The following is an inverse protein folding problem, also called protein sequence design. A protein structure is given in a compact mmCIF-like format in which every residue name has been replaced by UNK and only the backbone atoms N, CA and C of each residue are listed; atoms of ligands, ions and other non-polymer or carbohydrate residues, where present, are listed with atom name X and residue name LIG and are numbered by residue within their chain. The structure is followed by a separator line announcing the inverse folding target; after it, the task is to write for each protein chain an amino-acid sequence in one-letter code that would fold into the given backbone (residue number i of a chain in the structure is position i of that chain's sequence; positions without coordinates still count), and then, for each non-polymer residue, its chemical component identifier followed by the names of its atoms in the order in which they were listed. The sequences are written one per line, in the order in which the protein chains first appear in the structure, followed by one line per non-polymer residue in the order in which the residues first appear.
data_IF_635109672377
#
_entry.id   IF_635109672377
#
_cell.length_a   1.000
_cell.length_b   1.000
_cell.length_c   1.000
_cell.angle_alpha   90.00
_cell.angle_beta   90.00
_cell.angle_gamma   90.00
#
_symmetry.space_group_name_H-M   'P 1'
#
loop_
_entity.id
_entity.type
_entity.pdbx_description
1 polymer ?
#
# COMPACT_ATOMS: atom_id res chain seq x y z
N UNK A 1 -8.41 7.84 -28.85
CA UNK A 1 -8.20 8.42 -27.65
C UNK A 1 -6.88 7.90 -26.73
N UNK A 2 -6.01 8.10 -26.41
CA UNK A 2 -5.38 7.52 -26.17
C UNK A 2 -5.41 6.57 -24.84
N UNK A 3 -4.80 5.56 -25.40
CA UNK A 3 -5.13 4.24 -24.03
C UNK A 3 -3.67 4.03 -23.77
N UNK A 4 -3.55 3.10 -22.61
CA UNK A 4 -1.84 3.23 -21.67
C UNK A 4 -1.92 1.81 -21.94
N UNK A 5 -0.45 1.40 -22.40
CA UNK A 5 -0.08 0.23 -22.50
C UNK A 5 0.44 0.05 -21.57
N UNK A 6 -0.21 -1.14 -20.18
CA UNK A 6 0.31 -1.47 -19.50
C UNK A 6 0.93 -3.12 -19.44
N UNK A 7 2.19 -2.56 -18.80
CA UNK A 7 3.49 -4.27 -18.68
C UNK A 7 3.04 -4.46 -17.10
N UNK A 8 3.02 -5.77 -16.64
CA UNK A 8 2.63 -6.29 -15.33
C UNK A 8 3.69 -7.09 -15.06
N UNK A 9 4.82 -6.87 -14.47
CA UNK A 9 5.55 -7.83 -13.79
C UNK A 9 5.26 -8.54 -12.46
N UNK A 10 5.48 -10.12 -12.44
CA UNK A 10 4.41 -10.47 -11.56
C UNK A 10 3.57 -10.79 -11.80
N UNK A 11 2.94 -12.25 -11.82
CA UNK A 11 1.43 -12.68 -12.08
C UNK A 11 1.25 -13.66 -11.05
N UNK A 12 1.26 -13.04 -9.85
CA UNK A 12 1.09 -14.05 -8.81
C UNK A 12 -0.61 -13.69 -8.45
N UNK A 13 -0.63 -13.84 -6.96
CA UNK A 13 -2.42 -13.02 -6.25
C UNK A 13 -2.29 -11.77 -6.58
N UNK A 14 -1.74 -10.81 -6.43
CA UNK A 14 -1.82 -9.36 -6.54
C UNK A 14 -1.86 -9.01 -8.32
N UNK A 15 -0.74 -9.31 -8.34
CA UNK A 15 -0.51 -9.09 -10.35
C UNK A 15 -1.59 -9.72 -11.20
N UNK A 16 -2.27 -10.86 -10.91
CA UNK A 16 -3.31 -11.27 -11.49
C UNK A 16 -4.68 -10.59 -11.32
N UNK A 17 -4.86 -10.01 -10.26
CA UNK A 17 -5.92 -9.45 -9.61
C UNK A 17 -5.55 -7.51 -10.33
N UNK A 18 -4.66 -7.14 -10.22
CA UNK A 18 -4.34 -5.70 -11.31
C UNK A 18 -4.79 -6.37 -12.59
N UNK A 19 -4.34 -7.13 -13.25
CA UNK A 19 -4.26 -7.78 -14.72
C UNK A 19 -6.09 -7.80 -14.88
N UNK A 20 -6.78 -8.34 -14.28
CA UNK A 20 -8.03 -8.45 -14.56
C UNK A 20 -8.87 -7.22 -14.10
N UNK A 21 -8.47 -6.03 -13.17
CA UNK A 21 -9.42 -5.52 -12.74
C UNK A 21 -8.76 -4.14 -14.12
N UNK A 22 -7.77 -4.24 -14.41
CA UNK A 22 -7.41 -3.05 -15.60
C UNK A 22 -7.94 -3.56 -16.96
N UNK A 23 -8.24 -4.82 -17.40
CA UNK A 23 -9.17 -5.30 -18.18
C UNK A 23 -10.56 -5.40 -18.38
N UNK A 24 -11.26 -4.92 -16.89
CA UNK A 24 -12.54 -5.60 -16.85
C UNK A 24 -12.70 -4.04 -16.68
N UNK A 25 -11.89 -3.09 -15.91
CA UNK A 25 -12.89 -1.95 -15.36
C UNK A 25 -11.58 -0.75 -15.55
N UNK A 26 -10.53 -0.43 -15.71
CA UNK A 26 -10.20 0.68 -16.31
C UNK A 26 -10.52 1.26 -17.42
N UNK A 27 -10.90 2.33 -17.52
CA UNK A 27 -10.94 3.35 -18.79
C UNK A 27 -9.93 3.72 -19.23
N UNK A 28 -9.44 3.76 -20.16
CA UNK A 28 -7.97 4.19 -21.26
C UNK A 28 -7.07 3.30 -21.22
N UNK A 29 -6.83 2.58 -20.54
CA UNK A 29 -5.53 1.57 -20.00
C UNK A 29 -5.89 -0.41 -20.61
N UNK A 30 -4.93 -0.91 -20.79
CA UNK A 30 -5.23 -1.89 -21.61
C UNK A 30 -3.49 -2.54 -21.02
N UNK A 31 -3.59 -4.12 -20.55
CA UNK A 31 -2.79 -4.82 -20.50
C UNK A 31 -2.09 -5.63 -21.68
N UNK A 32 -0.98 -5.06 -21.93
CA UNK A 32 -0.25 -5.66 -22.94
C UNK A 32 0.80 -6.30 -22.63
N UNK A 33 1.42 -6.60 -21.92
CA UNK A 33 2.60 -7.61 -21.44
C UNK A 33 2.17 -8.34 -20.50
N UNK A 34 2.63 -9.59 -19.80
CA UNK A 34 3.23 -9.53 -18.57
C UNK A 34 4.31 -10.27 -18.26
N UNK A 35 4.90 -10.59 -17.53
CA UNK A 35 6.36 -11.71 -17.06
C UNK A 35 6.47 -11.76 -15.67
N UNK A 36 6.99 -12.61 -15.63
CA UNK A 36 6.71 -13.55 -14.00
C UNK A 36 8.13 -14.72 -14.16
N UNK A 37 8.61 -14.75 -13.05
CA UNK A 37 9.75 -15.51 -13.54
C UNK A 37 9.52 -17.25 -13.61
N UNK A 38 8.09 -17.45 -12.95
CA UNK A 38 7.26 -18.66 -13.80
C UNK A 38 6.93 -18.09 -14.74
N UNK A 39 7.51 -18.83 -16.05
CA UNK A 39 6.73 -18.28 -17.58
C UNK A 39 5.60 -19.07 -17.87
N UNK A 40 5.48 -19.76 -17.25
CA UNK A 40 4.13 -20.99 -17.75
C UNK A 40 2.80 -20.13 -16.71
N UNK A 41 3.01 -19.52 -15.68
CA UNK A 41 2.26 -18.24 -14.99
C UNK A 41 1.91 -17.60 -15.81
N UNK A 42 2.74 -17.07 -16.18
CA UNK A 42 2.54 -15.55 -16.97
C UNK A 42 2.03 -15.60 -18.55
N UNK A 43 2.33 -17.01 -19.06
CA UNK A 43 1.43 -17.43 -20.03
C UNK A 43 0.39 -17.58 -20.05
N UNK A 44 -0.24 -18.06 -18.97
CA UNK A 44 -1.55 -18.55 -18.49
C UNK A 44 -2.10 -17.03 -18.14
N UNK A 45 -2.21 -16.41 -17.81
CA UNK A 45 -2.37 -15.07 -17.61
C UNK A 45 -2.48 -14.70 -19.01
N UNK A 46 -1.43 -14.13 -19.72
CA UNK A 46 -1.62 -13.52 -20.84
C UNK A 46 -2.56 -14.17 -21.81
N UNK A 47 -3.06 -15.35 -22.04
CA UNK A 47 -3.63 -16.16 -22.65
C UNK A 47 -5.22 -15.95 -22.04
N UNK A 48 -5.71 -15.20 -21.28
CA UNK A 48 -7.01 -14.75 -20.75
C UNK A 48 -7.44 -13.07 -21.17
N UNK A 49 -6.22 -12.47 -21.40
CA UNK A 49 -6.35 -11.03 -21.52
C UNK A 49 -6.35 -10.99 -23.06
N UNK A 50 -7.11 -10.48 -24.45
CA UNK A 50 -7.12 -10.24 -25.24
C UNK A 50 -6.14 -9.10 -26.21
N UNK A 51 -4.90 -9.62 -26.92
CA UNK A 51 -3.58 -9.18 -27.29
C UNK A 51 -2.80 -9.06 -26.31
N UNK A 52 -2.55 -9.49 -25.08
CA UNK A 52 -1.72 -9.69 -24.08
C UNK A 52 -0.80 -10.46 -24.50
N UNK A 53 0.85 -10.18 -23.93
CA UNK A 53 1.86 -11.24 -24.09
C UNK A 53 2.29 -11.78 -23.01
N UNK A 54 2.93 -12.98 -23.20
CA UNK A 54 4.28 -13.06 -22.10
C UNK A 54 5.66 -12.40 -22.52
N UNK A 55 6.10 -11.64 -21.71
CA UNK A 55 7.38 -11.56 -22.23
C UNK A 55 8.38 -12.81 -21.39
N UNK A 56 9.71 -12.90 -21.71
CA UNK A 56 10.60 -13.50 -21.46
C UNK A 56 11.15 -13.51 -19.90
N UNK A 57 11.00 -12.00 -19.60
CA UNK A 57 11.71 -11.41 -18.48
C UNK A 57 10.72 -10.41 -17.81
N UNK A 58 11.23 -9.77 -16.89
CA UNK A 58 10.87 -8.17 -16.29
C UNK A 58 11.43 -7.13 -17.00
N UNK A 59 12.83 -7.47 -17.36
CA UNK A 59 13.88 -6.55 -18.00
C UNK A 59 13.39 -6.15 -19.38
N UNK A 60 13.34 -7.40 -20.59
CA UNK A 60 12.00 -7.20 -21.53
C UNK A 60 11.02 -6.84 -21.56
N UNK A 61 10.27 -6.59 -20.44
CA UNK A 61 9.25 -5.56 -20.55
C UNK A 61 9.46 -4.03 -20.19
N UNK A 62 10.20 -3.80 -19.31
CA UNK A 62 10.23 -2.59 -18.98
C UNK A 62 10.96 -2.33 -20.31
N UNK A 63 11.49 -2.43 -21.06
CA UNK A 63 12.64 -1.89 -22.06
C UNK A 63 11.73 -1.78 -23.24
N UNK A 64 11.07 -2.86 -23.74
CA UNK A 64 9.94 -2.45 -24.58
C UNK A 64 9.40 -1.60 -25.10
N UNK A 65 9.52 -1.38 -26.17
CA UNK A 65 8.92 -0.03 -26.90
C UNK A 65 6.98 -0.29 -27.10
N UNK A 66 6.90 -1.28 -26.39
CA UNK A 66 4.90 -1.60 -26.84
C UNK A 66 4.32 -1.23 -25.37
N UNK A 67 5.32 -1.51 -23.97
CA UNK A 67 4.69 -0.84 -22.77
C UNK A 67 4.84 0.50 -22.18
N UNK A 68 3.94 1.24 -22.33
CA UNK A 68 4.02 2.43 -21.41
C UNK A 68 4.15 3.25 -20.03
N UNK A 69 3.43 2.20 -19.18
CA UNK A 69 3.74 2.02 -18.03
C UNK A 69 3.95 0.59 -17.57
N UNK A 70 4.47 0.28 -16.20
CA UNK A 70 5.09 -0.66 -15.17
C UNK A 70 4.18 -0.87 -14.29
N UNK A 71 3.38 -1.85 -13.90
CA UNK A 71 2.98 -2.32 -12.42
C UNK A 71 4.05 -3.56 -12.02
N UNK A 72 4.67 -3.69 -10.75
CA UNK A 72 5.66 -3.90 -10.34
C UNK A 72 4.47 -4.69 -8.83
N UNK A 73 4.59 -6.39 -9.03
CA UNK A 73 3.22 -7.21 -7.95
C UNK A 73 4.25 -8.05 -8.01
N UNK A 74 5.08 -8.21 -8.08
CA UNK A 74 6.52 -9.56 -7.99
C UNK A 74 6.82 -9.54 -6.61
N UNK A 75 7.84 -10.65 -5.90
CA UNK A 75 8.08 -10.54 -4.98
C UNK A 75 9.01 -9.77 -4.20
N UNK A 76 8.67 -9.38 -2.91
CA UNK A 76 9.54 -7.80 -2.29
C UNK A 76 10.88 -7.74 -2.38
N UNK A 77 11.86 -8.55 -2.34
CA UNK A 77 13.13 -8.62 -2.90
C UNK A 77 13.26 -8.04 -4.50
N UNK A 78 12.69 -7.70 -5.55
CA UNK A 78 12.89 -7.40 -7.03
C UNK A 78 11.96 -6.16 -7.19
N UNK A 79 11.16 -5.32 -6.25
CA UNK A 79 10.42 -4.26 -6.29
C UNK A 79 11.24 -3.29 -6.32
N UNK A 80 12.65 -3.25 -5.35
CA UNK A 80 13.46 -1.61 -5.43
C UNK A 80 14.56 -2.04 -7.05
N UNK A 81 15.05 -3.36 -7.30
CA UNK A 81 15.73 -3.22 -8.75
C UNK A 81 14.89 -2.92 -9.81
N UNK A 82 13.65 -3.07 -9.64
CA UNK A 82 12.56 -3.30 -11.53
C UNK A 82 12.31 -1.99 -11.03
N UNK A 83 12.09 -0.94 -9.74
CA UNK A 83 11.89 -0.01 -9.80
C UNK A 83 12.81 1.16 -10.18
N UNK A 84 14.23 0.99 -10.46
CA UNK A 84 14.96 1.46 -10.47
C UNK A 84 15.34 1.56 -11.91
N UNK A 85 15.25 0.64 -12.46
CA UNK A 85 15.18 -0.12 -13.83
C UNK A 85 13.84 0.67 -14.73
N UNK A 86 12.94 1.26 -14.15
CA UNK A 86 11.53 1.40 -14.72
C UNK A 86 11.90 3.08 -14.75
N UNK A 87 12.51 3.47 -13.72
CA UNK A 87 13.13 4.72 -13.72
C UNK A 87 13.79 5.17 -14.85
N UNK A 88 14.48 4.47 -15.10
CA UNK A 88 16.20 4.92 -15.95
C UNK A 88 15.33 4.46 -17.03
N UNK A 89 14.63 3.77 -17.68
CA UNK A 89 13.79 3.84 -18.68
C UNK A 89 12.62 4.67 -19.18
N UNK A 90 12.24 5.92 -17.86
CA UNK A 90 11.34 6.79 -18.01
C UNK A 90 10.49 6.14 -18.22
N UNK A 91 9.81 5.45 -17.53
CA UNK A 91 8.57 4.77 -17.61
C UNK A 91 7.89 4.93 -16.58
N UNK A 92 6.25 5.45 -15.88
CA UNK A 92 5.39 5.61 -14.74
C UNK A 92 5.58 4.06 -14.54
N UNK A 93 5.69 3.99 -13.02
CA UNK A 93 5.42 3.06 -12.31
C UNK A 93 4.54 2.94 -11.45
N UNK A 94 3.66 2.09 -10.88
CA UNK A 94 3.11 1.38 -9.92
C UNK A 94 3.86 0.24 -9.30
N UNK A 95 4.59 0.30 -8.05
CA UNK A 95 4.98 -0.10 -7.08
C UNK A 95 3.87 -0.61 -6.06
N UNK A 96 3.85 -2.27 -5.96
CA UNK A 96 3.10 -2.91 -4.95
C UNK A 96 3.90 -2.80 -3.74
N UNK A 97 3.07 -2.63 -2.90
CA UNK A 97 4.12 -2.54 -1.08
C UNK A 97 4.19 -3.35 -0.36
N UNK A 98 5.34 -3.92 0.31
CA UNK A 98 6.57 -2.42 0.33
C UNK A 98 7.38 -1.54 -1.18
N UNK A 99 8.12 -0.70 -0.89
CA UNK A 99 8.76 -0.21 -2.04
C UNK A 99 10.12 -0.66 -2.63
N UNK A 100 10.41 -1.11 -1.13
CA UNK A 100 11.69 -1.71 -1.24
C UNK A 100 11.96 -2.63 0.29
N UNK A 101 12.72 -3.42 0.50
CA UNK A 101 12.77 -4.07 1.69
C UNK A 101 13.89 -3.45 2.35
N UNK A 102 14.19 -2.47 2.35
CA UNK A 102 14.90 -1.51 3.50
C UNK A 102 14.19 0.12 3.40
N UNK A 103 14.49 0.80 3.95
CA UNK A 103 14.58 2.21 3.94
C UNK A 103 15.51 2.59 3.23
N UNK A 104 17.02 1.98 2.83
CA UNK A 104 18.19 2.91 2.18
C UNK A 104 18.15 2.20 0.84
N UNK A 105 17.31 1.22 0.34
CA UNK A 105 16.98 0.72 -1.15
C UNK A 105 15.72 1.87 -1.02
N UNK A 106 15.02 2.25 -0.35
CA UNK A 106 14.01 3.27 -0.90
C UNK A 106 14.58 5.08 -1.21
N UNK A 107 15.11 5.26 -0.20
CA UNK A 107 16.52 6.01 -0.61
C UNK A 107 16.94 5.97 -1.69
N UNK A 108 17.52 4.94 -2.63
CA UNK A 108 18.26 4.95 -3.74
C UNK A 108 17.05 5.30 -4.84
N UNK A 109 15.65 5.21 -4.80
CA UNK A 109 14.81 5.85 -5.20
C UNK A 109 14.67 6.75 -5.58
N UNK A 110 13.84 7.73 -4.45
CA UNK A 110 13.92 8.86 -4.34
C UNK A 110 15.33 9.63 -5.24
N UNK A 111 16.63 9.33 -4.88
CA UNK A 111 18.16 9.85 -5.34
C UNK A 111 17.69 9.79 -7.07
N UNK A 112 16.83 8.66 -7.14
CA UNK A 112 16.87 8.37 -8.93
C UNK A 112 16.15 8.89 -9.65
N UNK A 113 14.80 9.12 -8.39
CA UNK A 113 13.73 10.25 -9.30
C UNK A 113 14.16 11.75 -9.18
N UNK A 114 14.68 12.14 -8.19
CA UNK A 114 15.82 13.61 -8.16
C UNK A 114 16.14 13.68 -9.12
N UNK A 115 17.25 12.48 -9.75
CA UNK A 115 18.61 12.91 -10.79
C UNK A 115 17.68 13.02 -12.04
N UNK A 116 16.25 11.90 -12.14
CA UNK A 116 15.70 12.00 -13.50
C UNK A 116 14.71 13.48 -13.94
N UNK A 117 14.75 14.29 -12.64
CA UNK A 117 13.65 15.17 -11.97
C UNK A 117 12.36 15.38 -12.16
N UNK A 118 11.46 14.02 -11.79
CA UNK A 118 10.57 13.98 -12.34
C UNK A 118 9.96 12.84 -11.35
N UNK A 119 8.83 12.28 -10.62
CA UNK A 119 8.28 11.88 -9.92
C UNK A 119 7.43 10.59 -10.65
N UNK A 120 7.87 9.25 -10.94
CA UNK A 120 7.74 7.91 -12.29
C UNK A 120 6.68 7.31 -10.64
N UNK A 121 7.07 6.73 -9.54
CA UNK A 121 7.08 6.00 -9.08
C UNK A 121 5.64 6.44 -8.12
N UNK A 122 4.26 5.76 -8.08
CA UNK A 122 3.26 5.53 -7.23
C UNK A 122 3.53 4.26 -6.95
N UNK A 123 3.32 4.71 -5.33
CA UNK A 123 3.01 3.44 -4.64
C UNK A 123 2.09 2.12 -3.83
N UNK A 124 1.61 1.11 -4.50
CA UNK A 124 0.44 0.53 -3.98
C UNK A 124 -0.40 0.59 -2.42
N UNK A 125 -0.42 1.95 -1.66
CA UNK A 125 -0.89 2.16 -0.63
C UNK A 125 -2.81 1.99 -1.50
N UNK A 126 -3.11 1.16 -1.68
CA UNK A 126 -4.74 1.18 -1.65
C UNK A 126 -5.69 1.83 -0.90
N UNK A 127 -5.05 1.91 0.30
CA UNK A 127 -6.37 2.39 1.60
C UNK A 127 -6.36 3.88 1.56
N UNK A 128 -5.84 4.46 0.64
CA UNK A 128 -5.77 5.53 0.15
C UNK A 128 -6.69 6.42 -0.62
N UNK A 129 -7.11 5.04 -1.29
CA UNK A 129 -7.93 5.07 -2.36
C UNK A 129 -9.44 4.53 -2.05
N UNK A 130 -9.89 4.09 -0.52
CA UNK A 130 -10.89 3.47 -0.02
C UNK A 130 -11.70 4.72 0.40
N UNK A 131 -12.65 4.41 0.04
CA UNK A 131 -14.22 5.33 0.23
C UNK A 131 -13.80 6.08 1.79
N UNK A 132 -14.06 4.72 2.90
CA UNK A 132 -13.94 5.26 4.02
C UNK A 132 -13.12 5.70 4.42
N UNK A 133 -11.59 5.27 4.01
CA UNK A 133 -10.01 6.22 4.86
C UNK A 133 -10.45 7.20 4.26
N UNK A 134 -11.22 7.98 2.44
CA UNK A 134 -11.32 9.07 2.44
C UNK A 134 -12.62 9.51 2.80
N UNK A 135 -13.31 9.32 3.71
CA UNK A 135 -14.24 9.91 4.31
C UNK A 135 -13.46 10.32 5.82
N UNK A 136 -13.10 8.97 7.08
CA UNK A 136 -12.35 9.40 7.56
C UNK A 136 -11.49 10.79 7.80
N UNK A 137 -10.47 10.54 6.77
CA UNK A 137 -9.74 12.17 6.20
C UNK A 137 -10.55 13.15 6.52
N UNK A 138 -11.43 13.08 5.60
CA UNK A 138 -12.42 14.58 5.13
C UNK A 138 -12.94 15.07 6.51
N UNK A 139 -13.66 13.82 7.22
CA UNK A 139 -14.28 14.60 8.49
C UNK A 139 -13.06 14.44 9.92
N UNK A 140 -11.73 14.28 9.98
CA UNK A 140 -11.16 15.08 10.77
C UNK A 140 -10.60 16.32 10.24
N UNK A 141 -10.05 16.41 8.99
CA UNK A 141 -9.19 17.48 8.31
C UNK A 141 -10.45 18.63 8.34
N UNK A 142 -11.96 18.09 8.31
CA UNK A 142 -12.79 19.65 8.44
C UNK A 142 -13.50 19.86 10.06
N UNK A 143 -12.14 19.06 10.97
CA UNK A 143 -12.58 19.44 12.81
C UNK A 143 -13.78 19.01 13.31
N UNK A 144 -14.43 18.21 12.59
CA UNK A 144 -16.16 17.87 12.88
C UNK A 144 -15.97 17.08 14.56
N UNK A 145 -14.78 16.66 14.82
CA UNK A 145 -14.82 15.92 15.81
C UNK A 145 -13.33 16.39 16.73
N UNK A 146 -13.15 17.85 16.91
CA UNK A 146 -12.08 18.91 17.28
C UNK A 146 -10.90 18.04 16.66
N UNK A 147 -9.81 18.35 17.68
CA UNK A 147 -7.96 17.99 17.47
C UNK A 147 -8.44 16.14 17.27
N UNK A 148 -7.92 15.23 16.66
CA UNK A 148 -7.48 14.10 16.93
C UNK A 148 -6.58 13.38 17.55
N UNK A 149 -6.86 12.75 18.82
CA UNK A 149 -6.05 12.40 20.11
C UNK A 149 -5.75 10.53 19.65
N UNK A 150 -6.69 10.56 19.57
CA UNK A 150 -6.50 8.66 19.65
C UNK A 150 -7.20 7.85 18.45
N UNK A 151 -6.10 7.17 17.49
CA UNK A 151 -6.81 6.19 16.74
C UNK A 151 -6.85 4.56 17.06
N UNK A 152 -7.53 3.93 17.44
CA UNK A 152 -7.49 2.16 17.84
C UNK A 152 -7.90 1.73 16.27
N UNK A 153 -6.91 1.11 15.59
CA UNK A 153 -7.20 -0.05 14.37
C UNK A 153 -6.92 -1.45 14.49
N UNK A 154 -7.24 -2.11 13.93
CA UNK A 154 -7.49 -3.50 13.71
C UNK A 154 -7.27 -4.16 12.64
N UNK A 155 -6.47 -5.19 12.50
CA UNK A 155 -5.86 -5.90 11.45
C UNK A 155 -5.40 -7.11 11.51
N UNK A 156 -6.93 -7.87 11.14
CA UNK A 156 -6.41 -9.77 11.49
C UNK A 156 -7.14 -10.25 10.12
N UNK A 157 -5.99 -11.03 9.96
CA UNK A 157 -5.90 -12.20 8.75
C UNK A 157 -6.57 -13.31 9.28
N UNK A 158 -7.18 -14.05 8.16
CA UNK A 158 -7.72 -15.59 8.61
C UNK A 158 -6.33 -16.18 8.81
N UNK A 159 -5.42 -15.99 7.95
CA UNK A 159 -3.99 -17.26 7.71
C UNK A 159 -2.83 -16.06 7.22
N UNK A 160 -1.43 -16.46 7.56
CA UNK A 160 -0.22 -15.84 6.79
C UNK A 160 0.37 -16.71 6.60
N UNK A 161 1.78 -16.90 5.67
CA UNK A 161 2.52 -17.86 5.39
C UNK A 161 3.26 -18.45 6.77
N UNK A 162 3.43 -19.72 6.58
CA UNK A 162 3.77 -20.36 7.97
C UNK A 162 5.23 -19.97 8.24
N UNK A 163 6.16 -19.68 7.32
CA UNK A 163 7.42 -19.22 7.56
C UNK A 163 7.60 -17.80 8.13
N UNK A 164 6.63 -16.74 8.01
CA UNK A 164 6.43 -15.48 8.13
C UNK A 164 6.78 -15.19 10.10
N UNK A 165 7.77 -14.67 10.17
CA UNK A 165 8.26 -13.84 11.41
C UNK A 165 7.72 -12.78 12.26
N UNK A 166 7.70 -12.56 13.80
CA UNK A 166 7.13 -11.36 13.99
C UNK A 166 7.54 -10.19 13.03
N UNK A 167 8.76 -9.51 12.75
CA UNK A 167 9.11 -8.62 11.87
C UNK A 167 8.76 -8.90 10.75
N UNK A 168 8.32 -10.24 9.89
CA UNK A 168 7.44 -10.21 8.57
C UNK A 168 5.89 -9.29 8.58
N UNK A 169 5.31 -9.54 10.12
CA UNK A 169 4.19 -8.93 10.00
C UNK A 169 4.09 -7.26 9.86
N UNK A 170 5.01 -7.02 10.79
CA UNK A 170 5.46 -5.79 10.62
C UNK A 170 5.63 -5.08 8.99
N UNK A 171 7.10 -5.78 8.58
CA UNK A 171 6.90 -5.21 7.30
C UNK A 171 6.10 -5.60 6.10
N UNK A 172 5.46 -6.18 6.23
CA UNK A 172 4.71 -6.62 5.12
C UNK A 172 2.83 -6.16 5.33
N UNK A 173 2.40 -6.30 6.62
CA UNK A 173 1.20 -6.86 7.30
C UNK A 173 0.37 -4.87 7.52
N UNK A 174 1.93 -4.46 8.56
CA UNK A 174 1.00 -2.97 9.63
C UNK A 174 1.91 -2.01 8.22
N UNK A 175 2.51 -1.74 7.21
CA UNK A 175 2.63 -0.93 6.68
C UNK A 175 1.58 -0.64 6.11
N UNK A 176 0.13 -0.91 5.73
CA UNK A 176 -0.99 -0.13 5.75
C UNK A 176 -1.18 0.51 6.68
N UNK A 177 -1.58 0.41 8.08
CA UNK A 177 -1.29 1.20 8.85
C UNK A 177 -0.94 2.58 9.32
N UNK A 178 0.69 2.38 8.68
CA UNK A 178 1.71 2.79 8.92
C UNK A 178 1.75 3.64 7.60
N UNK A 179 1.07 3.73 6.73
CA UNK A 179 0.87 4.70 5.97
C UNK A 179 -0.56 5.65 5.54
N UNK A 180 -1.54 4.76 6.13
CA UNK A 180 -2.68 5.56 6.11
C UNK A 180 -3.29 5.84 7.18
N UNK A 181 -2.64 5.80 8.50
CA UNK A 181 -2.77 6.91 9.30
C UNK A 181 -2.62 8.00 9.75
N UNK A 182 -0.86 8.07 9.33
CA UNK A 182 -0.37 9.46 9.52
C UNK A 182 -1.34 10.26 8.56
N UNK A 183 -1.19 9.54 6.91
CA UNK A 183 -1.89 10.76 6.15
C UNK A 183 -3.99 11.42 6.68
N UNK A 184 -4.36 10.18 7.00
CA UNK A 184 -5.59 10.55 7.99
C UNK A 184 -5.43 11.86 8.84
N UNK A 185 -3.99 11.69 9.90
CA UNK A 185 -4.25 12.60 10.74
C UNK A 185 -3.17 13.83 10.50
N UNK A 186 -2.89 13.99 8.74
CA UNK A 186 -1.80 14.39 8.57
C UNK A 186 -0.72 14.98 9.08
N UNK A 187 -0.57 14.15 9.95
CA UNK A 187 0.60 14.35 10.40
C UNK A 187 2.00 13.18 10.17
N UNK A 188 3.26 13.85 11.02
CA UNK A 188 4.55 13.16 10.98
C UNK A 188 4.05 11.82 11.90
N UNK A 189 4.98 10.69 12.09
CA UNK A 189 5.50 9.55 13.39
C UNK A 189 6.14 9.65 13.74
N UNK A 190 7.01 10.25 15.05
CA UNK A 190 7.68 10.63 15.81
C UNK A 190 8.24 9.59 16.31
N UNK A 191 7.64 8.31 16.85
CA UNK A 191 7.86 7.44 17.76
C UNK A 191 7.34 6.49 17.72
N UNK A 192 7.82 4.89 17.79
CA UNK A 192 6.97 4.06 17.47
C UNK A 192 7.76 3.17 19.18
N UNK A 193 6.19 2.31 19.39
CA UNK A 193 6.35 1.19 20.37
C UNK A 193 6.00 -0.17 19.87
N UNK A 194 6.52 -1.09 20.30
CA UNK A 194 6.20 -2.68 19.98
C UNK A 194 5.98 -3.51 20.53
N UNK A 195 4.93 -3.97 21.26
CA UNK A 195 3.98 -5.10 21.99
C UNK A 195 3.82 -6.36 21.48
N UNK A 196 4.01 -7.42 22.46
CA UNK A 196 3.18 -8.76 22.17
C UNK A 196 3.04 -9.01 23.63
N UNK A 197 2.21 -10.43 23.85
CA UNK A 197 2.17 -11.36 24.48
C UNK A 197 3.41 -12.55 24.28
N UNK A 198 3.86 -12.72 25.59
CA UNK A 198 4.81 -13.52 25.42
C UNK A 198 4.31 -15.36 25.36
N UNK A 199 4.87 -15.84 23.82
CA UNK A 199 4.21 -17.23 23.39
C UNK A 199 4.94 -17.97 24.81
N UNK A 200 3.50 -18.93 24.64
CA UNK A 200 3.81 -20.35 25.39
C UNK A 200 5.16 -21.36 25.29
N UNK A 201 5.58 -21.37 23.74
CA UNK A 201 6.19 -21.78 23.18
C UNK A 201 7.62 -20.88 22.79
N UNK A 202 9.18 -20.80 22.89
CA UNK A 202 10.46 -20.29 22.38
C UNK A 202 10.29 -20.79 20.53
N UNK A 203 10.58 -19.69 19.86
CA UNK A 203 10.97 -19.88 18.37
C UNK A 203 9.44 -19.35 17.94
N UNK A 204 8.13 -19.33 18.27
CA UNK A 204 7.42 -19.11 17.92
C UNK A 204 6.71 -18.07 17.10
N UNK A 205 6.46 -17.26 16.43
CA UNK A 205 5.98 -16.19 15.92
C UNK A 205 4.96 -15.53 16.93
N UNK A 206 5.21 -14.17 17.37
CA UNK A 206 4.13 -13.40 18.18
C UNK A 206 2.90 -12.76 17.67
N UNK A 207 1.92 -13.21 17.87
CA UNK A 207 0.74 -13.06 17.52
C UNK A 207 -0.56 -12.93 18.01
N UNK A 208 -1.19 -12.49 19.08
CA UNK A 208 -1.37 -10.74 18.33
C UNK A 208 0.11 -10.15 18.50
N UNK A 209 -0.05 -8.93 17.66
CA UNK A 209 0.77 -7.87 18.06
C UNK A 209 0.23 -6.85 18.16
N UNK A 210 0.57 -5.80 19.36
CA UNK A 210 0.24 -4.29 19.38
C UNK A 210 1.58 -3.39 18.71
N UNK A 211 1.40 -2.68 17.90
CA UNK A 211 2.01 -1.33 17.53
C UNK A 211 1.23 -0.26 17.83
N UNK A 212 2.30 0.53 18.86
CA UNK A 212 1.99 1.98 18.90
C UNK A 212 2.86 2.85 17.97
N UNK A 213 2.64 4.14 17.67
CA UNK A 213 2.92 4.98 16.71
C UNK A 213 2.57 6.38 16.91
N UNK A 214 3.13 7.38 18.06
CA UNK A 214 2.99 8.53 18.39
C UNK A 214 3.50 9.93 16.93
N UNK A 215 2.47 10.64 17.04
CA UNK A 215 2.59 11.73 15.49
C UNK A 215 3.06 12.95 16.41
N UNK A 216 3.41 13.81 15.64
CA UNK A 216 3.46 15.28 15.67
C UNK A 216 2.61 16.06 17.00
N UNK A 217 2.94 16.31 17.62
CA UNK A 217 1.97 17.12 18.66
C UNK A 217 1.02 16.09 19.81
N UNK A 218 1.67 14.94 19.61
CA UNK A 218 1.45 13.49 20.97
C UNK A 218 -0.07 12.88 20.59
N UNK A 219 -0.47 12.65 19.64
CA UNK A 219 -1.68 12.15 18.86
C UNK A 219 -1.28 10.68 18.86
N UNK A 220 -1.88 9.56 19.00
CA UNK A 220 -1.25 8.21 19.45
C UNK A 220 -2.59 7.22 18.58
N UNK A 221 -1.48 6.42 17.56
CA UNK A 221 -1.88 5.66 16.87
C UNK A 221 -1.91 3.79 17.23
N UNK A 222 -3.18 3.10 17.84
CA UNK A 222 -2.78 1.87 18.61
C UNK A 222 -3.12 1.20 17.41
N UNK A 223 -2.61 0.05 16.60
CA UNK A 223 -2.44 -0.91 15.92
C UNK A 223 -2.31 -2.26 16.65
N UNK A 224 -3.59 -2.82 16.47
CA UNK A 224 -3.58 -4.38 16.33
C UNK A 224 -3.41 -5.26 15.44
N UNK A 225 -2.57 -6.05 15.12
CA UNK A 225 -2.40 -6.95 14.36
C UNK A 225 -2.56 -8.72 14.61
N UNK A 226 -3.61 -9.21 14.07
CA UNK A 226 -3.66 -10.62 14.34
C UNK A 226 -3.55 -11.44 13.07
N UNK A 227 -2.95 -12.16 12.71
CA UNK A 227 -2.49 -12.49 11.60
C UNK A 227 -3.07 -13.93 11.28
N UNK A 228 -3.38 -14.49 12.56
CA UNK A 228 -4.05 -16.26 12.74
C UNK A 228 -5.26 -15.71 13.52
N UNK A 229 -6.16 -15.02 13.04
CA UNK A 229 -7.24 -14.81 13.49
C UNK A 229 -8.22 -15.75 13.43
N UNK A 230 -8.15 -17.03 12.11
CA UNK A 230 -8.63 -17.98 11.85
C UNK A 230 -10.24 -18.16 11.36
N UNK A 231 -11.00 -16.49 11.95
CA UNK A 231 -12.47 -16.61 11.63
C UNK A 231 -12.72 -15.98 10.77
N UNK A 232 -12.27 -14.95 9.86
CA UNK A 232 -12.23 -13.93 9.00
C UNK A 232 -11.12 -12.83 8.94
N UNK A 233 -11.42 -12.38 7.79
CA UNK A 233 -10.72 -10.89 7.58
C UNK A 233 -11.06 -9.32 8.05
N UNK A 234 -10.70 -8.63 9.18
CA UNK A 234 -10.94 -8.02 9.94
C UNK A 234 -10.44 -6.52 9.69
N UNK A 235 -10.62 -5.60 9.10
CA UNK A 235 -10.18 -4.06 9.14
C UNK A 235 -11.05 -2.77 10.08
N UNK A 236 -10.98 -2.47 11.26
CA UNK A 236 -11.36 -1.69 11.88
C UNK A 236 -10.36 -0.61 12.38
N UNK A 237 -10.93 0.84 12.70
CA UNK A 237 -10.26 1.71 12.81
C UNK A 237 -11.44 2.95 13.56
N UNK A 238 -11.18 3.07 14.41
CA UNK A 238 -11.75 4.05 15.36
C UNK A 238 -10.91 5.03 15.54
N UNK A 239 -11.34 6.98 15.10
CA UNK A 239 -10.29 8.49 15.77
C UNK A 239 -11.64 8.68 16.91
N UNK A 240 -10.66 8.67 18.06
CA UNK A 240 -11.29 9.74 19.31
C UNK A 240 -10.80 11.02 19.12
N UNK A 241 -11.47 11.96 19.12
CA UNK A 241 -11.04 13.50 19.35
C UNK A 241 -11.65 14.16 20.08
N UNK A 242 -11.46 15.61 20.96
CA UNK A 242 -12.04 16.26 21.52
C UNK A 242 -13.53 16.29 21.77
N UNK A 243 -14.29 16.40 20.77
CA UNK A 243 -15.48 16.43 20.69
C UNK A 243 -15.82 14.89 20.34
N UNK A 244 -15.88 14.22 19.66
CA UNK A 244 -16.32 12.96 19.53
C UNK A 244 -15.68 11.69 18.71
N UNK A 245 -16.70 10.84 18.46
CA UNK A 245 -15.64 9.97 17.88
C UNK A 245 -16.22 9.45 16.35
N UNK A 246 -15.10 8.95 15.33
CA UNK A 246 -15.57 8.52 14.26
C UNK A 246 -15.05 6.88 13.66
N UNK A 247 -15.55 6.18 13.25
CA UNK A 247 -15.31 5.29 12.67
C UNK A 247 -15.60 4.49 11.42
N UNK A 248 -14.40 3.79 10.89
CA UNK A 248 -15.08 2.80 9.56
C UNK A 248 -16.11 2.13 10.23
N UNK A 249 -17.23 2.33 8.92
CA UNK A 249 -18.57 1.30 8.99
C UNK A 249 -18.34 -0.39 8.71
N UNK A 250 -18.69 -1.18 9.72
CA UNK A 250 -18.61 -2.28 8.89
C UNK A 250 -19.16 -2.73 7.25
N UNK A 251 -18.31 -3.39 7.16
CA UNK A 251 -18.13 -3.79 5.46
C UNK A 251 -19.40 -4.29 4.88
N UNK A 252 -20.10 -5.25 6.29
CA UNK A 252 -21.33 -6.51 5.77
C UNK A 252 -21.99 -5.41 5.12
N UNK A 253 -22.47 -5.90 4.08
CA UNK A 253 -23.80 -5.35 3.56
C UNK A 253 -25.05 -6.07 3.89
N UNK A 254 -25.19 -7.06 4.65
CA UNK A 254 -26.22 -7.63 5.17
C UNK A 254 -26.16 -8.26 6.43
N UNK A 255 -27.10 -8.20 7.53
CA UNK A 255 -27.42 -8.58 8.65
C UNK A 255 -28.31 -9.54 8.81
N UNK A 256 -27.95 -10.83 9.03
CA UNK A 256 -29.06 -11.92 9.17
C UNK A 256 -29.44 -12.52 10.31
N UNK A 257 -30.93 -12.43 10.86
CA UNK A 257 -31.49 -12.79 11.91
C UNK A 257 -32.17 -14.31 11.99
N UNK A 258 -31.64 -15.09 12.68
CA UNK A 258 -32.01 -16.31 12.86
C UNK A 258 -31.85 -16.80 14.13
N UNK A 259 -32.60 -17.78 14.70
CA UNK A 259 -32.46 -18.83 15.62
C UNK A 259 -32.01 -18.13 16.86
N UNK A 260 -32.27 -17.00 16.76
CA UNK A 260 -32.17 -16.10 17.60
C UNK A 260 -30.83 -15.53 18.21
N UNK A 261 -30.11 -15.31 17.15
CA UNK A 261 -28.71 -15.03 16.76
C UNK A 261 -28.79 -13.74 15.73
N UNK A 262 -28.28 -12.92 16.15
CA UNK A 262 -27.23 -11.93 15.36
C UNK A 262 -26.39 -12.23 14.39
N UNK A 263 -26.05 -12.62 12.92
CA UNK A 263 -25.03 -12.74 12.07
C UNK A 263 -24.30 -11.77 11.17
N UNK A 264 -23.18 -11.83 11.09
CA UNK A 264 -22.28 -11.15 9.57
C UNK A 264 -21.78 -11.96 9.21
N UNK A 265 -21.50 -11.71 7.76
CA UNK A 265 -20.53 -12.57 7.19
C UNK A 265 -18.86 -11.50 6.97
N UNK A 266 -17.82 -12.25 7.24
CA UNK A 266 -17.23 -12.12 7.23
C UNK A 266 -15.93 -12.27 6.06
N UNK A 267 -15.55 -11.40 5.39
CA UNK A 267 -14.56 -11.70 4.13
C UNK A 267 -13.97 -13.00 4.73
N UNK A 268 -13.07 -14.23 3.63
CA UNK A 268 -11.78 -14.44 3.64
C UNK A 268 -10.40 -14.26 3.96
N UNK A 269 -10.40 -12.93 2.58
CA UNK A 269 -9.31 -11.96 2.47
C UNK A 269 -9.92 -10.67 2.44
N UNK A 270 -8.84 -9.97 1.92
CA UNK A 270 -8.90 -8.39 1.92
C UNK A 270 -9.31 -8.15 0.20
N UNK A 271 -9.46 -8.95 -0.80
CA UNK A 271 -9.93 -8.63 -1.88
C UNK A 271 -11.65 -7.96 -2.00
N UNK A 272 -12.30 -8.76 -1.23
CA UNK A 272 -13.93 -8.19 -1.33
C UNK A 272 -13.96 -6.68 -0.56
N UNK A 273 -12.86 -7.10 0.58
CA UNK A 273 -12.89 -5.18 0.50
C UNK A 273 -12.68 -4.11 0.48
N UNK A 274 -11.23 -4.36 0.05
CA UNK A 274 -10.57 -3.47 -1.04
C UNK A 274 -10.64 -3.65 -2.43
N UNK A 275 -11.39 -3.86 -3.30
CA UNK A 275 -11.80 -3.97 -4.37
C UNK A 275 -11.99 -2.66 -5.13
N UNK A 276 -13.08 -1.94 -4.57
CA UNK A 276 -12.99 -0.65 -4.87
C UNK A 276 -11.86 0.21 -4.70
N UNK A 277 -11.23 0.18 -3.69
CA UNK A 277 -9.99 1.06 -3.44
C UNK A 277 -8.73 0.66 -4.52
N UNK A 278 -8.49 -0.65 -4.53
CA UNK A 278 -7.62 -1.26 -5.85
C UNK A 278 -8.21 -0.41 -7.64
N UNK A 279 -9.58 -0.86 -7.56
CA UNK A 279 -9.93 0.14 -8.90
C UNK A 279 -10.05 1.32 -8.74
N UNK A 280 -10.07 2.18 -8.01
CA UNK A 280 -10.02 3.69 -7.84
C UNK A 280 -8.43 3.48 -7.82
N UNK A 281 -7.34 3.33 -7.13
CA UNK A 281 -6.16 3.67 -7.17
C UNK A 281 -5.67 3.22 -8.48
N UNK A 282 -5.97 2.10 -9.67
CA UNK A 282 -5.60 2.17 -11.11
C UNK A 282 -6.02 2.81 -11.85
N UNK A 283 -7.05 3.32 -11.35
CA UNK A 283 -7.74 4.71 -12.50
C UNK A 283 -7.05 5.88 -12.27
N UNK A 284 -6.86 6.78 -11.27
CA UNK A 284 -6.38 7.55 -10.41
C UNK A 284 -4.92 7.66 -11.10
N UNK A 285 -3.95 6.44 -11.61
CA UNK A 285 -2.97 6.22 -12.07
C UNK A 285 -3.48 6.73 -13.56
N UNK A 286 -4.04 6.10 -13.80
CA UNK A 286 -4.00 5.91 -15.25
C UNK A 286 -4.12 6.99 -15.86
N UNK A 287 -5.23 8.11 -15.06
CA UNK A 287 -5.52 9.17 -15.46
C UNK A 287 -4.18 9.96 -15.14
N UNK A 288 -3.64 10.49 -13.67
CA UNK A 288 -2.52 11.12 -14.26
C UNK A 288 -1.65 10.63 -15.04
N UNK A 289 -1.32 9.63 -15.29
CA UNK A 289 -0.28 9.58 -16.40
C UNK A 289 -1.11 9.89 -18.14
N UNK A 290 -2.31 10.01 -18.20
CA UNK A 290 -2.76 10.65 -19.48
C UNK A 290 -2.92 11.93 -18.99
N UNK A 291 -2.96 12.93 -17.92
CA UNK A 291 -2.61 14.40 -17.31
C UNK A 291 -1.20 14.45 -18.02
N UNK A 292 -0.35 14.43 -17.71
CA UNK A 292 1.01 14.34 -17.69
C UNK A 292 1.19 14.39 -19.64
N UNK A 293 1.22 13.14 -19.84
CA UNK A 293 1.09 12.76 -21.22
C UNK A 293 0.49 14.16 -22.28
N UNK A 294 -0.64 14.82 -21.46
CA UNK A 294 -1.26 15.72 -22.43
C UNK A 294 -0.71 17.38 -22.03
N UNK A 295 0.15 17.07 -21.36
CA UNK A 295 1.17 18.28 -21.12
C UNK A 295 0.16 19.33 -19.97
N UNK A 296 -0.28 19.35 -19.17
CA UNK A 296 -1.36 19.38 -18.10
C UNK A 296 -0.50 19.92 -17.06
N UNK A 297 -0.27 21.70 -16.87
CA UNK A 297 0.36 22.13 -16.19
C UNK A 297 0.42 22.15 -14.71
N UNK A 298 -1.26 21.50 -14.41
CA UNK A 298 -1.40 21.19 -12.71
C UNK A 298 -0.43 19.87 -12.44
N UNK A 299 0.03 19.27 -13.09
CA UNK A 299 0.97 18.26 -12.79
C UNK A 299 2.20 18.51 -13.10
N UNK A 300 3.22 19.38 -12.61
CA UNK A 300 4.79 19.65 -12.71
C UNK A 300 5.18 19.27 -12.17
N UNK A 301 5.41 17.96 -10.89
CA UNK A 301 6.21 17.03 -11.19
C UNK A 301 6.52 15.54 -11.54
N UNK A 302 5.65 15.33 -12.17
CA UNK A 302 5.48 14.14 -13.30
C UNK A 302 4.07 13.05 -12.93
N UNK A 303 4.00 12.06 -13.29
CA UNK A 303 2.76 11.56 -13.57
C UNK A 303 2.13 10.45 -12.41
N UNK A 304 2.23 11.42 -11.32
CA UNK A 304 1.37 10.96 -10.16
C UNK A 304 0.96 11.81 -9.09
N UNK A 305 -0.51 11.17 -8.93
CA UNK A 305 -1.41 12.05 -8.30
C UNK A 305 -1.95 11.24 -6.41
N UNK A 306 -1.41 9.82 -6.14
CA UNK A 306 -1.28 9.49 -5.09
C UNK A 306 -0.03 9.00 -4.12
N UNK A 307 -0.01 8.17 -3.24
CA UNK A 307 1.26 7.71 -2.17
C UNK A 307 2.28 7.89 -3.80
N UNK A 308 3.41 8.22 -3.08
CA UNK A 308 4.81 8.86 -3.75
C UNK A 308 5.49 7.31 -3.31
N UNK A 309 7.37 7.79 -3.98
CA UNK A 309 8.47 7.02 -3.29
C UNK A 309 8.78 7.46 -1.74
N UNK A 310 8.41 9.25 -1.82
CA UNK A 310 8.44 9.27 -0.05
C UNK A 310 7.43 8.76 0.95
N UNK A 311 6.54 8.68 0.53
CA UNK A 311 5.51 7.71 1.22
C UNK A 311 5.96 6.05 1.52
N UNK A 312 6.73 5.14 0.79
CA UNK A 312 6.91 4.39 0.61
C UNK A 312 8.34 3.96 1.64
N UNK A 313 9.18 5.08 1.54
CA UNK A 313 10.64 5.38 1.98
C UNK A 313 10.06 5.72 3.57
N UNK A 314 9.09 6.99 3.55
CA UNK A 314 8.50 6.84 5.26
C UNK A 314 8.35 5.64 5.94
N UNK A 315 7.27 4.76 5.17
CA UNK A 315 6.29 3.50 5.71
C UNK A 315 7.73 2.63 5.91
N UNK A 316 8.66 2.50 5.41
CA UNK A 316 9.98 1.62 5.17
C UNK A 316 10.77 2.08 6.75
N UNK A 317 10.94 3.46 7.20
CA UNK A 317 11.57 3.73 7.96
C UNK A 317 11.11 3.66 9.49
N UNK A 318 9.64 3.83 9.25
CA UNK A 318 8.72 3.62 10.76
C UNK A 318 8.91 1.94 10.65
N UNK A 319 8.59 1.04 9.82
CA UNK A 319 8.42 0.05 9.75
C UNK A 319 9.80 -0.65 10.82
N UNK A 320 11.29 0.00 9.95
CA UNK A 320 12.72 -0.55 10.36
C UNK A 320 12.28 0.14 12.36
N UNK A 321 11.86 0.79 12.51
CA UNK A 321 11.81 1.20 13.62
C UNK A 321 11.29 0.38 14.78
N UNK A 322 9.98 -0.07 14.18
CA UNK A 322 9.05 -1.13 15.08
C UNK A 322 9.40 -2.43 15.05
N UNK A 323 10.57 -2.58 14.16
CA UNK A 323 11.62 -4.18 13.95
C UNK A 323 12.48 -3.80 15.15
N UNK A 324 13.23 -2.71 15.40
CA UNK A 324 14.20 -1.85 16.10
C UNK A 324 13.63 -2.06 17.94
N UNK A 325 12.23 -1.77 17.73
CA UNK A 325 11.56 -1.67 18.75
C UNK A 325 10.96 -3.08 19.06
N UNK A 326 10.79 -4.38 18.43
CA UNK A 326 10.84 -5.31 19.22
C UNK A 326 12.52 -5.89 19.98
N UNK A 327 13.32 -5.36 19.30
CA UNK A 327 14.49 -6.41 19.80
C UNK A 327 15.01 -5.07 21.44
N UNK A 328 14.59 -3.75 21.25
CA UNK A 328 14.77 -3.34 22.52
C UNK A 328 14.05 -3.41 23.87
N UNK A 329 12.70 -3.64 23.37
CA UNK A 329 11.85 -3.81 24.06
C UNK A 329 11.20 -2.06 24.78
N UNK A 330 11.41 -1.45 24.00
CA UNK A 330 11.26 0.40 24.42
C UNK A 330 10.80 1.02 23.03
N UNK A 331 10.37 2.04 23.62
CA UNK A 331 10.09 3.21 22.56
C UNK A 331 11.29 3.28 21.80
N UNK A 332 10.99 3.60 20.14
CA UNK A 332 11.93 4.07 19.09
C UNK A 332 11.65 5.53 18.30
N UNK A 333 12.79 6.05 18.56
CA UNK A 333 12.50 7.48 17.73
C UNK A 333 12.61 7.19 16.61
N UNK A 334 11.28 7.83 15.05
CA UNK A 334 11.30 7.70 13.89
C UNK A 334 12.47 8.79 13.31
N UNK A 335 13.28 8.51 12.58
CA UNK A 335 14.65 9.25 11.96
C UNK A 335 14.65 9.35 10.85
N UNK A 336 13.80 10.17 10.26
CA UNK A 336 13.65 10.63 8.34
C UNK A 336 14.80 11.02 7.90
N UNK A 337 14.63 11.23 6.41
CA UNK A 337 15.77 11.95 5.60
C UNK A 337 14.56 13.67 6.00
N UNK A 338 15.47 14.63 5.13
CA UNK A 338 14.27 15.58 5.40
C UNK A 338 14.12 15.60 3.62
N UNK A 339 12.51 15.61 3.70
CA UNK A 339 11.75 15.91 2.46
C UNK A 339 12.46 16.50 1.20
N UNK A 340 12.80 15.85 0.32
CA UNK A 340 13.87 16.26 -1.12
C UNK A 340 12.68 17.08 -1.89
N UNK A 341 13.74 17.95 -2.04
CA UNK A 341 13.03 18.92 -3.31
C UNK A 341 11.23 18.79 -3.79
N UNK A 342 11.91 17.58 -4.76
CA UNK A 342 10.88 16.64 -5.93
C UNK A 342 9.38 16.71 -5.39
N UNK A 343 9.57 16.54 -3.85
CA UNK A 343 8.60 15.78 -3.14
C UNK A 343 7.92 16.95 -2.21
N UNK A 344 8.09 18.11 -1.92
CA UNK A 344 7.88 19.23 -1.16
C UNK A 344 6.55 19.63 -2.15
N UNK A 345 6.27 20.01 -3.25
CA UNK A 345 4.89 20.50 -3.70
C UNK A 345 4.10 18.93 -3.47
N UNK A 346 2.53 19.83 -3.19
CA UNK A 346 1.69 19.48 -3.06
C UNK A 346 1.40 18.60 -1.88
N UNK A 347 2.22 18.89 -0.77
CA UNK A 347 1.96 18.26 0.23
C UNK A 347 1.98 19.20 1.66
N UNK A 348 0.60 20.53 1.47
CA UNK A 348 0.33 21.11 2.06
C UNK A 348 -1.04 20.90 2.86
#
# INVERSE_FOLDING_TARGET
MTTIRIGVIGTGVMGTDHVETISKSIARAEVRAVADIDVGRAEAVAARIPGAKALSSAEALIESAEIDAVIIASSNPTHGPYTLASIAAGKPVLCEKPLAETAAECEQILRAEETAGTRLVQIGFMRRYDPGYVELRARVASGEIGAPLLAHCVHRNVSVPPLWTSEDIVLTSAVHEIDVMPWVFGREVVNVNWFSPVPNAPGVRRDPQVAILELEGGALIFIELFMAANYGYEIRCEIVGEKGTIELAPVSRTVARSDLRVQVDLAADWRPRFAEAYRRELQSWVNAILSWNSGDLNNVSGPVHGPDAWDGYRAAVIAEALVASMSSGGPVPVESLAIPGLYQQGRS
#
